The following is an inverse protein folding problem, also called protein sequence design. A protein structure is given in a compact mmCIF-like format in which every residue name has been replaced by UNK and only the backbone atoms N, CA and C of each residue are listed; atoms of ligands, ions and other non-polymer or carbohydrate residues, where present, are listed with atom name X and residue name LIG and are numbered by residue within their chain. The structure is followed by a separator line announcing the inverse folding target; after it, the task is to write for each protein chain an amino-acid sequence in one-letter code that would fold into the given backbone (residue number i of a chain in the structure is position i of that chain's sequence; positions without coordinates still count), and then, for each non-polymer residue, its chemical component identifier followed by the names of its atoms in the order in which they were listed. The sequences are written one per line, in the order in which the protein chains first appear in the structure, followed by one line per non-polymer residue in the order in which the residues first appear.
data_IF_861118372101
#
_entry.id   IF_861118372101
#
_cell.length_a   1.000
_cell.length_b   1.000
_cell.length_c   1.000
_cell.angle_alpha   90.00
_cell.angle_beta   90.00
_cell.angle_gamma   90.00
#
_symmetry.space_group_name_H-M   'P 1'
#
loop_
_entity.id
_entity.type
_entity.pdbx_description
1 polymer ?
#
# COMPACT_ATOMS: atom_id res chain seq x y z
N UNK A 1 41.91 3.35 -30.41
CA UNK A 1 42.28 2.44 -29.33
C UNK A 1 40.62 2.78 -28.50
N UNK A 2 40.44 0.96 -28.36
CA UNK A 2 39.37 0.46 -28.36
C UNK A 2 38.99 0.21 -26.78
N UNK A 3 37.34 0.59 -26.87
CA UNK A 3 37.15 0.54 -25.35
C UNK A 3 35.87 -0.19 -25.23
N UNK A 4 36.35 -0.97 -24.37
CA UNK A 4 35.89 -2.64 -23.94
C UNK A 4 34.93 -2.27 -22.91
N UNK A 5 32.86 -2.41 -23.32
CA UNK A 5 32.02 -2.02 -22.03
C UNK A 5 32.30 -3.64 -21.84
N UNK A 6 32.44 -3.56 -20.30
CA UNK A 6 31.91 -4.83 -19.57
C UNK A 6 31.21 -4.93 -19.04
N UNK A 7 29.49 -5.43 -19.79
CA UNK A 7 28.26 -5.88 -19.28
C UNK A 7 28.39 -7.11 -18.04
N UNK A 8 28.06 -6.75 -16.57
CA UNK A 8 28.13 -7.73 -15.80
C UNK A 8 26.66 -8.30 -15.98
N UNK A 9 26.44 -9.47 -16.43
CA UNK A 9 25.11 -10.01 -16.05
C UNK A 9 24.95 -10.43 -15.10
N UNK A 10 24.09 -9.87 -13.72
CA UNK A 10 23.91 -10.57 -12.81
C UNK A 10 22.61 -11.84 -12.76
N UNK A 11 22.99 -12.70 -13.19
CA UNK A 11 21.85 -14.04 -13.50
C UNK A 11 21.55 -14.32 -11.75
N UNK A 12 20.53 -14.12 -11.14
CA UNK A 12 19.73 -14.35 -9.98
C UNK A 12 19.27 -15.26 -10.09
N UNK A 13 19.18 -16.69 -10.22
CA UNK A 13 18.72 -17.80 -10.31
C UNK A 13 17.77 -18.40 -8.86
N UNK A 14 16.27 -17.89 -9.47
CA UNK A 14 15.04 -18.15 -8.32
C UNK A 14 14.74 -19.73 -8.05
N UNK A 15 15.17 -20.59 -6.87
CA UNK A 15 14.77 -21.98 -6.73
C UNK A 15 13.29 -21.46 -6.01
N UNK A 16 12.53 -22.37 -6.88
CA UNK A 16 11.31 -22.25 -7.10
C UNK A 16 10.99 -24.00 -6.57
N UNK A 17 11.22 -23.44 -4.85
CA UNK A 17 10.77 -24.87 -4.29
C UNK A 17 8.96 -24.90 -3.88
N UNK A 18 8.70 -26.43 -4.71
CA UNK A 18 6.96 -26.32 -4.78
C UNK A 18 6.79 -27.22 -3.50
N UNK A 19 6.53 -26.66 -2.57
CA UNK A 19 5.74 -27.50 -1.01
C UNK A 19 4.27 -27.95 -1.19
N UNK A 20 4.33 -28.99 -1.80
CA UNK A 20 2.19 -29.55 -1.94
C UNK A 20 1.85 -29.14 -0.95
N UNK A 21 1.10 -28.75 0.28
CA UNK A 21 0.61 -28.82 1.62
C UNK A 21 -0.71 -28.90 0.88
N UNK A 22 -1.57 -29.94 0.68
CA UNK A 22 -2.79 -30.76 0.89
C UNK A 22 -3.12 -30.69 2.35
N UNK A 23 -4.13 -29.86 2.79
CA UNK A 23 -4.55 -29.99 4.31
C UNK A 23 -5.78 -29.45 4.41
N UNK A 24 -6.39 -30.78 4.10
CA UNK A 24 -8.59 -29.98 4.41
C UNK A 24 -8.43 -29.56 5.97
N UNK A 25 -8.71 -28.44 6.28
CA UNK A 25 -9.63 -27.88 7.74
C UNK A 25 -10.86 -27.44 7.40
N UNK A 26 -11.61 -28.77 7.09
CA UNK A 26 -13.18 -28.06 7.63
C UNK A 26 -13.60 -28.47 8.80
N UNK A 27 -13.59 -27.80 9.62
CA UNK A 27 -14.14 -28.06 11.22
C UNK A 27 -15.18 -26.44 11.25
N UNK A 28 -16.29 -26.74 11.50
CA UNK A 28 -17.34 -27.05 13.01
C UNK A 28 -17.37 -25.86 13.57
N UNK A 29 -17.76 -24.33 13.38
CA UNK A 29 -18.04 -23.56 14.17
C UNK A 29 -18.94 -24.06 15.08
N UNK A 30 -19.21 -24.79 15.95
CA UNK A 30 -20.08 -24.90 17.05
C UNK A 30 -19.96 -24.16 18.40
N UNK A 31 -20.47 -22.78 18.91
CA UNK A 31 -20.28 -21.57 19.31
C UNK A 31 -19.77 -22.07 20.42
N UNK A 32 -19.65 -21.28 21.21
CA UNK A 32 -19.14 -20.60 22.39
C UNK A 32 -19.72 -19.64 22.66
N UNK A 33 -20.28 -19.87 24.35
CA UNK A 33 -21.06 -18.97 24.80
C UNK A 33 -19.64 -17.89 25.64
N UNK A 34 -19.51 -17.20 25.58
CA UNK A 34 -18.93 -15.90 26.54
C UNK A 34 -19.49 -15.62 27.48
N UNK A 35 -19.48 -16.35 28.17
CA UNK A 35 -20.63 -15.56 29.57
C UNK A 35 -19.21 -15.60 30.60
N UNK A 36 -18.54 -14.35 30.75
CA UNK A 36 -18.24 -14.07 32.02
C UNK A 36 -16.30 -13.52 31.94
N UNK A 37 -16.61 -12.24 31.58
CA UNK A 37 -15.18 -11.24 32.39
C UNK A 37 -15.89 -9.70 32.33
N UNK A 38 -16.52 -10.04 33.65
CA UNK A 38 -17.04 -8.50 34.10
C UNK A 38 -15.91 -7.93 34.73
N UNK A 39 -15.35 -6.85 34.25
CA UNK A 39 -14.55 -5.93 34.93
C UNK A 39 -12.86 -5.43 34.28
N UNK A 40 -13.21 -4.26 33.90
CA UNK A 40 -12.45 -2.97 32.88
C UNK A 40 -13.08 -2.30 31.52
N UNK A 41 -14.13 -1.86 32.64
CA UNK A 41 -14.51 -0.82 31.63
C UNK A 41 -13.26 0.50 30.98
N UNK A 42 -12.62 0.13 29.72
CA UNK A 42 -11.78 0.98 29.08
C UNK A 42 -13.07 1.73 28.18
N UNK A 43 -12.91 2.68 28.35
CA UNK A 43 -13.64 3.77 27.73
C UNK A 43 -13.51 3.85 26.48
N UNK A 44 -13.51 2.53 25.93
CA UNK A 44 -13.43 2.45 24.39
C UNK A 44 -14.46 3.57 23.18
N UNK A 45 -14.02 4.40 22.72
CA UNK A 45 -15.11 5.19 21.83
C UNK A 45 -14.96 3.83 21.08
N UNK A 46 -16.39 4.05 20.04
CA UNK A 46 -16.66 3.05 18.98
C UNK A 46 -15.06 3.11 18.25
N UNK A 47 -14.99 2.03 17.12
CA UNK A 47 -13.29 1.62 16.77
C UNK A 47 -13.83 3.06 15.49
N UNK A 48 -14.95 3.63 14.83
CA UNK A 48 -15.08 4.48 14.26
C UNK A 48 -15.16 5.81 14.40
N UNK A 49 -14.82 5.93 15.74
CA UNK A 49 -14.68 7.24 16.49
C UNK A 49 -13.53 7.86 16.80
N UNK A 50 -12.22 7.28 16.54
CA UNK A 50 -10.38 7.20 16.56
C UNK A 50 -10.57 8.63 15.50
N UNK A 51 -9.50 9.34 15.60
CA UNK A 51 -8.81 10.27 14.72
C UNK A 51 -8.20 9.60 13.76
N UNK A 52 -7.79 8.34 14.21
CA UNK A 52 -6.45 7.79 12.95
C UNK A 52 -7.69 7.06 11.81
N UNK A 53 -8.66 6.30 12.52
CA UNK A 53 -9.68 5.58 11.69
C UNK A 53 -10.65 6.87 10.92
N UNK A 54 -10.73 7.59 11.18
CA UNK A 54 -11.33 8.99 10.61
C UNK A 54 -10.29 9.18 9.37
N UNK A 55 -9.29 9.76 10.07
CA UNK A 55 -7.99 9.97 8.83
C UNK A 55 -8.00 8.70 7.56
N UNK A 56 -7.73 7.24 7.96
CA UNK A 56 -7.63 6.37 7.34
C UNK A 56 -8.45 6.41 5.92
N UNK A 57 -10.07 6.29 6.67
CA UNK A 57 -11.20 6.20 5.80
C UNK A 57 -10.99 8.09 4.67
N UNK A 58 -10.79 8.78 5.58
CA UNK A 58 -10.49 10.35 4.29
C UNK A 58 -9.60 10.13 3.33
N UNK A 59 -8.29 9.67 3.80
CA UNK A 59 -7.51 9.12 3.12
C UNK A 59 -7.78 8.29 1.56
N UNK A 60 -8.56 7.34 2.19
CA UNK A 60 -8.88 6.22 1.37
C UNK A 60 -9.57 6.61 0.57
N UNK A 61 -10.76 7.47 0.70
CA UNK A 61 -11.92 8.12 -0.13
C UNK A 61 -11.52 8.96 -1.05
N UNK A 62 -10.07 9.70 -0.81
CA UNK A 62 -9.37 10.87 -1.43
C UNK A 62 -8.70 9.67 -2.66
N UNK A 63 -8.22 8.44 -2.11
CA UNK A 63 -7.20 8.07 -3.42
C UNK A 63 -8.49 7.41 -4.19
N UNK A 64 -9.50 6.59 -4.09
CA UNK A 64 -10.86 6.37 -4.63
C UNK A 64 -11.34 7.21 -5.87
N UNK A 65 -11.47 8.67 -5.60
CA UNK A 65 -11.49 9.52 -6.02
C UNK A 65 -10.56 9.93 -7.39
N UNK A 66 -9.26 10.33 -7.17
CA UNK A 66 -8.26 9.90 -7.78
C UNK A 66 -8.39 8.82 -8.49
N UNK A 67 -8.53 8.06 -8.22
CA UNK A 67 -8.44 6.71 -9.03
C UNK A 67 -9.73 6.47 -10.37
N UNK A 68 -11.11 7.38 -9.74
CA UNK A 68 -11.12 7.57 -10.86
C UNK A 68 -11.54 8.35 -11.98
N UNK A 69 -10.23 7.90 -13.05
CA UNK A 69 -9.90 8.39 -13.76
C UNK A 69 -10.49 8.21 -15.22
N UNK A 70 -10.70 8.81 -15.96
CA UNK A 70 -11.17 9.08 -17.57
C UNK A 70 -10.06 7.80 -18.75
N UNK A 71 -10.56 6.86 -19.08
CA UNK A 71 -9.16 5.98 -19.82
C UNK A 71 -9.39 6.42 -21.05
N UNK A 72 -7.83 6.50 -21.18
CA UNK A 72 -7.81 7.53 -22.57
C UNK A 72 -7.88 6.06 -24.03
N UNK A 73 -7.72 4.62 -23.24
CA UNK A 73 -7.48 4.01 -24.38
C UNK A 73 -5.92 3.75 -24.21
N UNK A 74 -5.00 4.22 -24.40
CA UNK A 74 -3.55 3.95 -24.30
C UNK A 74 -3.12 3.34 -22.68
N UNK A 75 -2.99 2.12 -23.03
CA UNK A 75 -2.59 1.08 -21.42
C UNK A 75 -1.48 1.70 -20.51
N UNK A 76 -0.74 2.99 -21.35
CA UNK A 76 0.80 3.14 -20.42
C UNK A 76 -0.19 4.48 -19.76
N UNK A 77 -0.49 5.34 -20.60
CA UNK A 77 -0.88 6.74 -20.44
C UNK A 77 -1.79 6.45 -18.80
N UNK A 78 -2.76 5.83 -19.33
CA UNK A 78 -3.91 5.24 -17.89
C UNK A 78 -3.45 4.73 -16.83
N UNK A 79 -2.29 3.49 -17.01
CA UNK A 79 -1.62 3.17 -15.76
C UNK A 79 -0.31 4.29 -15.38
N UNK A 80 0.03 5.40 -15.84
CA UNK A 80 0.60 6.44 -15.06
C UNK A 80 -0.13 7.32 -14.46
N UNK A 81 -1.62 7.59 -15.20
CA UNK A 81 -2.31 8.54 -14.67
C UNK A 81 -3.02 7.77 -13.20
N UNK A 82 -3.90 6.32 -13.36
CA UNK A 82 -3.73 5.97 -12.08
C UNK A 82 -3.10 5.50 -10.92
N UNK A 83 -1.88 4.81 -11.41
CA UNK A 83 -0.79 5.28 -10.14
C UNK A 83 -0.39 6.11 -9.77
N UNK A 84 -0.20 7.54 -10.71
CA UNK A 84 -0.34 8.63 -9.61
C UNK A 84 -1.14 8.91 -8.22
N UNK A 85 -2.67 8.67 -8.95
CA UNK A 85 -3.47 8.96 -7.59
C UNK A 85 -3.07 7.89 -6.19
N UNK A 86 -2.84 6.74 -6.95
CA UNK A 86 -2.71 5.35 -5.94
C UNK A 86 -1.91 5.83 -5.42
N UNK A 87 -0.38 6.39 -5.80
CA UNK A 87 0.44 6.52 -4.84
C UNK A 87 0.67 8.00 -4.12
N UNK A 88 -0.14 9.05 -4.33
CA UNK A 88 -0.74 9.43 -3.53
C UNK A 88 -1.51 9.01 -2.31
N UNK A 89 -2.17 8.33 -2.48
CA UNK A 89 -3.40 8.09 -1.51
C UNK A 89 -2.27 7.23 -0.58
N UNK A 90 -1.36 6.67 -0.95
CA UNK A 90 -0.06 5.44 -0.24
C UNK A 90 0.62 6.40 0.33
N UNK A 91 1.09 7.96 -0.15
CA UNK A 91 1.71 8.83 0.91
C UNK A 91 0.63 9.22 2.26
N UNK A 92 -0.53 9.34 1.19
CA UNK A 92 -1.98 10.01 2.78
C UNK A 92 -2.01 9.41 3.77
N UNK A 93 -2.00 7.70 3.62
CA UNK A 93 -2.06 6.83 4.55
C UNK A 93 -0.60 6.64 5.37
N UNK A 94 0.48 6.53 4.98
CA UNK A 94 1.37 6.95 5.54
C UNK A 94 1.84 8.06 6.30
N UNK A 95 1.33 9.57 6.36
CA UNK A 95 0.86 10.58 6.88
C UNK A 95 0.14 10.47 8.11
N UNK A 96 -0.84 9.27 7.82
CA UNK A 96 -1.82 9.16 9.18
C UNK A 96 -0.65 8.28 10.07
N UNK A 97 -0.05 7.15 9.85
CA UNK A 97 0.73 6.26 10.60
C UNK A 97 1.50 7.40 10.73
N UNK A 98 2.34 8.09 10.86
CA UNK A 98 3.04 9.72 10.93
C UNK A 98 2.70 9.80 11.98
N UNK A 99 1.51 10.46 12.21
CA UNK A 99 0.52 11.43 13.04
C UNK A 99 0.33 10.85 14.15
N UNK A 100 -0.53 9.34 14.35
CA UNK A 100 -0.94 8.40 14.86
C UNK A 100 -0.37 7.29 15.54
N UNK A 101 0.18 6.42 14.53
CA UNK A 101 1.04 5.47 14.97
C UNK A 101 2.46 5.73 16.26
N UNK A 102 2.37 4.69 16.89
CA UNK A 102 3.35 4.90 17.77
C UNK A 102 4.54 3.70 17.94
N UNK A 103 4.29 2.58 16.72
CA UNK A 103 5.12 1.70 16.57
C UNK A 103 6.40 2.17 15.60
N UNK A 104 7.90 1.75 15.91
CA UNK A 104 8.59 2.62 15.47
C UNK A 104 9.14 1.80 14.30
N UNK A 105 8.84 0.72 14.01
CA UNK A 105 9.10 0.02 12.71
C UNK A 105 8.04 0.42 11.75
N UNK A 106 6.84 1.18 12.09
CA UNK A 106 6.03 1.05 11.07
C UNK A 106 6.12 2.51 10.52
N UNK A 107 6.15 3.44 11.82
CA UNK A 107 6.78 4.77 11.47
C UNK A 107 8.43 4.84 10.66
N UNK A 108 9.26 4.04 10.59
CA UNK A 108 10.27 3.98 9.87
C UNK A 108 9.93 3.62 8.02
N UNK A 109 8.73 2.34 8.40
CA UNK A 109 8.51 1.75 6.82
C UNK A 109 7.33 3.19 6.06
N UNK A 110 6.35 3.90 6.68
CA UNK A 110 5.84 4.81 6.34
C UNK A 110 6.91 6.35 6.05
N UNK A 111 7.78 6.48 6.69
CA UNK A 111 8.79 7.31 6.03
C UNK A 111 9.47 6.85 4.33
N UNK A 112 9.61 5.58 4.77
CA UNK A 112 10.38 5.23 3.44
C UNK A 112 9.20 4.79 2.47
N UNK A 113 7.88 4.95 3.01
CA UNK A 113 7.12 4.75 1.87
C UNK A 113 6.69 6.17 1.15
N UNK A 114 6.62 7.22 2.19
CA UNK A 114 6.35 8.80 1.64
C UNK A 114 7.58 9.41 0.62
N UNK A 115 8.93 8.83 0.81
CA UNK A 115 9.63 9.00 -0.02
C UNK A 115 9.78 8.25 -1.53
N UNK A 116 9.55 7.32 -1.49
CA UNK A 116 9.61 5.82 -2.76
C UNK A 116 8.70 6.57 -3.53
N UNK A 117 7.67 6.74 -3.09
CA UNK A 117 5.98 7.09 -3.61
C UNK A 117 6.27 8.81 -4.12
N UNK A 118 6.68 9.70 -3.37
CA UNK A 118 7.22 10.52 -4.12
C UNK A 118 8.21 10.75 -5.29
N UNK A 119 9.19 10.01 -5.61
CA UNK A 119 10.32 10.06 -6.80
C UNK A 119 9.43 9.30 -7.78
N UNK A 120 8.64 7.97 -7.55
CA UNK A 120 7.91 7.37 -8.58
C UNK A 120 6.53 8.12 -9.18
N UNK A 121 5.88 9.31 -8.13
CA UNK A 121 4.84 10.31 -9.00
C UNK A 121 5.72 11.19 -9.47
N UNK A 122 7.29 12.04 -9.32
CA UNK A 122 7.51 12.62 -10.39
C UNK A 122 8.29 11.77 -11.69
N UNK A 123 8.22 10.54 -11.44
CA UNK A 123 8.84 9.54 -12.44
C UNK A 123 7.79 9.29 -13.50
N UNK A 124 6.75 9.35 -13.33
CA UNK A 124 5.81 9.42 -13.60
C UNK A 124 4.96 10.34 -14.52
N UNK A 125 5.47 11.84 -13.93
CA UNK A 125 4.65 13.36 -14.28
C UNK A 125 5.50 13.21 -15.48
N UNK A 126 6.77 13.29 -15.01
CA UNK A 126 7.73 13.50 -16.41
C UNK A 126 7.78 12.35 -17.85
N UNK A 127 7.30 11.49 -17.38
CA UNK A 127 7.11 10.42 -18.59
C UNK A 127 5.68 11.00 -19.46
N UNK A 128 4.62 11.47 -18.77
CA UNK A 128 3.54 11.59 -19.02
C UNK A 128 3.20 13.09 -19.48
N UNK A 129 4.22 14.08 -19.11
CA UNK A 129 4.48 15.51 -20.30
C UNK A 129 5.05 14.97 -21.75
N UNK A 130 5.93 14.08 -21.63
CA UNK A 130 6.33 13.67 -22.86
C UNK A 130 5.52 12.27 -24.04
N UNK A 131 4.73 11.78 -23.12
CA UNK A 131 3.89 10.64 -24.07
C UNK A 131 2.32 11.03 -24.12
N UNK A 132 1.99 11.40 -23.06
CA UNK A 132 0.13 11.99 -22.28
C UNK A 132 -0.48 12.93 -23.43
N UNK A 133 -0.18 13.08 -24.61
CA UNK A 133 -0.60 14.20 -25.40
C UNK A 133 -1.64 13.20 -26.49
#
# INVERSE_FOLDING_TARGET
MSKTTIIIAAAIAFACATASFSGAFAQDMKGHDMKGHAGMAMNTAPADDHASTKAFKAANAKMHEGMAIEFSGNADVDFARGMIAHHQGAIDMAKVELEHGKDPVQRRLAEAVIKAQEQEIADMQAWLKEHGK
#
